data_IF_044518048110
#
_entry.id   IF_044518048110
#
_cell.length_a   1.000
_cell.length_b   1.000
_cell.length_c   1.000
_cell.angle_alpha   90.00
_cell.angle_beta   90.00
_cell.angle_gamma   90.00
#
_symmetry.space_group_name_H-M   'P 1'
#
loop_
_entity.id
_entity.type
_entity.pdbx_description
1 polymer ?
#
# COMPACT_ATOMS: atom_id res chain seq x y z
N UNK A 1 27.67 -1.36 -17.25
CA UNK A 1 26.55 -1.16 -17.31
C UNK A 1 26.54 0.49 -16.60
N UNK A 2 25.83 1.43 -16.63
CA UNK A 2 25.91 2.27 -15.60
C UNK A 2 25.76 2.83 -14.32
N UNK A 3 24.86 1.77 -13.63
CA UNK A 3 23.94 1.24 -13.01
C UNK A 3 23.79 -0.01 -12.39
N UNK A 4 24.43 -0.73 -11.83
CA UNK A 4 24.50 -1.87 -11.32
C UNK A 4 23.90 -2.50 -10.15
N UNK A 5 23.32 -1.75 -9.35
CA UNK A 5 22.62 -1.60 -8.62
C UNK A 5 20.77 -1.88 -8.91
N UNK A 6 21.09 -1.14 -9.92
CA UNK A 6 19.25 -1.94 -10.52
C UNK A 6 19.20 -3.06 -10.95
N UNK A 7 18.13 -4.01 -10.68
CA UNK A 7 17.65 -5.41 -11.33
C UNK A 7 17.80 -4.66 -12.91
N UNK A 8 17.97 -5.65 -13.31
CA UNK A 8 17.45 -5.62 -15.59
C UNK A 8 15.87 -6.14 -14.65
N UNK A 9 15.19 -6.32 -14.20
CA UNK A 9 13.83 -6.70 -14.46
C UNK A 9 12.86 -5.60 -13.04
N UNK A 10 11.90 -5.56 -14.09
CA UNK A 10 10.71 -5.00 -12.97
C UNK A 10 10.05 -5.63 -12.07
N UNK A 11 10.18 -6.66 -11.74
CA UNK A 11 9.17 -7.83 -11.15
C UNK A 11 8.09 -7.17 -9.76
N UNK A 12 9.34 -6.15 -9.43
CA UNK A 12 8.19 -5.56 -7.98
C UNK A 12 7.63 -4.56 -7.98
N UNK A 13 7.61 -3.45 -9.23
CA UNK A 13 6.84 -2.62 -9.82
C UNK A 13 6.06 -2.96 -10.71
N UNK A 14 5.63 -4.64 -11.29
CA UNK A 14 4.92 -5.73 -11.52
C UNK A 14 4.23 -5.97 -10.93
N UNK A 15 4.18 -6.90 -10.00
CA UNK A 15 3.89 -7.14 -8.58
C UNK A 15 2.73 -6.11 -7.54
N UNK A 16 3.56 -4.97 -7.84
CA UNK A 16 2.83 -3.63 -7.47
C UNK A 16 1.48 -3.21 -7.80
N UNK A 17 1.64 -3.17 -9.27
CA UNK A 17 0.52 -2.91 -9.94
C UNK A 17 -0.61 -3.74 -10.48
N UNK A 18 0.11 -5.37 -10.12
CA UNK A 18 -0.65 -6.53 -10.32
C UNK A 18 -2.02 -6.56 -10.12
N UNK A 19 -2.59 -5.98 -8.94
CA UNK A 19 -3.83 -6.41 -8.16
C UNK A 19 -4.39 -5.02 -8.47
N UNK A 20 -3.93 -3.71 -8.84
CA UNK A 20 -4.88 -3.21 -9.47
C UNK A 20 -5.53 -3.20 -10.66
N UNK A 21 -4.83 -4.04 -11.33
CA UNK A 21 -4.68 -4.57 -13.21
C UNK A 21 -5.73 -5.48 -12.87
N UNK A 22 -5.68 -6.61 -12.03
CA UNK A 22 -6.77 -7.86 -11.79
C UNK A 22 -7.94 -6.85 -11.36
N UNK A 23 -7.88 -6.39 -10.73
CA UNK A 23 -9.76 -5.68 -10.09
C UNK A 23 -9.64 -4.83 -11.65
N UNK A 24 -9.22 -4.00 -12.00
CA UNK A 24 -10.17 -3.60 -13.47
C UNK A 24 -10.80 -4.29 -14.27
N UNK A 25 -9.81 -5.29 -14.56
CA UNK A 25 -10.25 -6.34 -15.10
C UNK A 25 -11.44 -6.73 -14.92
N UNK A 26 -11.78 -7.39 -13.82
CA UNK A 26 -13.40 -7.95 -12.92
C UNK A 26 -13.87 -6.77 -13.52
N UNK A 27 -13.89 -5.86 -12.60
CA UNK A 27 -14.56 -4.20 -12.08
C UNK A 27 -15.22 -3.26 -13.10
N UNK A 28 -14.62 -3.51 -14.03
CA UNK A 28 -14.05 -2.05 -14.97
C UNK A 28 -13.16 -0.94 -14.55
N UNK A 29 -13.05 -0.24 -15.33
CA UNK A 29 -12.90 1.52 -14.95
C UNK A 29 -13.92 1.75 -14.25
N UNK A 30 -13.85 2.92 -12.90
CA UNK A 30 -14.67 3.64 -12.37
C UNK A 30 -14.78 5.19 -13.01
N UNK A 31 -16.23 4.94 -13.21
CA UNK A 31 -16.58 6.62 -14.45
C UNK A 31 -16.12 8.03 -13.76
N UNK A 32 -16.33 7.92 -12.53
CA UNK A 32 -16.19 9.18 -11.55
C UNK A 32 -14.40 8.82 -10.99
N UNK A 33 -13.96 10.24 -11.02
CA UNK A 33 -12.53 10.67 -10.20
C UNK A 33 -12.74 10.43 -8.41
N UNK A 34 -14.12 10.75 -7.80
CA UNK A 34 -14.21 10.26 -6.90
C UNK A 34 -14.06 8.90 -6.29
N UNK A 35 -14.96 8.00 -7.15
CA UNK A 35 -14.91 6.47 -7.03
C UNK A 35 -13.13 6.12 -7.24
N UNK A 36 -12.05 6.33 -8.22
CA UNK A 36 -10.93 6.09 -8.48
C UNK A 36 -10.05 6.52 -7.44
N UNK A 37 -10.26 7.75 -6.52
CA UNK A 37 -9.74 8.01 -5.69
C UNK A 37 -9.79 7.26 -4.51
N UNK A 38 -11.12 7.28 -4.18
CA UNK A 38 -11.64 6.56 -2.97
C UNK A 38 -10.79 4.61 -3.10
N UNK A 39 -10.65 4.42 -4.41
CA UNK A 39 -10.29 2.59 -4.92
C UNK A 39 -8.85 2.87 -4.99
N UNK A 40 -8.12 3.74 -5.28
CA UNK A 40 -6.68 4.02 -5.04
C UNK A 40 -6.04 4.33 -3.57
N UNK A 41 -7.01 4.77 -2.79
CA UNK A 41 -6.32 5.11 -1.82
C UNK A 41 -6.74 3.92 -0.85
N UNK A 42 -7.80 3.23 -0.87
CA UNK A 42 -7.98 2.14 -0.12
C UNK A 42 -7.31 1.09 -0.35
N UNK A 43 -6.86 0.77 -1.46
CA UNK A 43 -5.43 -0.06 -2.19
C UNK A 43 -4.49 0.26 -1.48
N UNK A 44 -3.96 1.50 -1.53
CA UNK A 44 -2.57 1.73 -1.08
C UNK A 44 -2.54 1.81 0.81
N UNK A 45 -3.59 2.04 1.37
CA UNK A 45 -3.55 1.44 3.01
C UNK A 45 -3.27 0.26 2.68
N UNK A 46 -4.09 -0.78 2.09
CA UNK A 46 -4.24 -2.06 2.31
C UNK A 46 -2.80 -2.74 2.38
N UNK A 47 -2.50 -2.75 0.91
CA UNK A 47 -1.00 -2.99 0.60
C UNK A 47 0.05 -2.38 1.32
N UNK A 48 -0.18 -1.21 2.28
CA UNK A 48 1.02 -0.82 3.24
C UNK A 48 0.59 -1.27 4.57
N UNK A 49 -0.45 -1.99 4.95
CA UNK A 49 -1.01 -2.90 5.69
C UNK A 49 -0.04 -3.89 5.96
N UNK A 50 -0.48 -5.12 4.55
CA UNK A 50 0.22 -5.87 4.15
C UNK A 50 1.99 -5.90 4.44
N UNK A 51 2.29 -4.88 4.28
CA UNK A 51 3.80 -4.61 3.78
C UNK A 51 4.52 -4.44 5.16
N UNK A 52 3.61 -3.65 6.56
CA UNK A 52 3.92 -4.10 7.34
C UNK A 52 3.63 -4.66 8.51
N UNK A 53 2.82 -5.91 8.04
CA UNK A 53 2.27 -7.26 9.00
C UNK A 53 1.37 -6.70 9.61
N UNK A 54 0.10 -5.56 9.41
CA UNK A 54 -0.73 -4.97 10.12
C UNK A 54 -2.30 -5.38 9.82
N UNK A 55 -2.93 -5.66 10.48
CA UNK A 55 -4.20 -6.01 9.92
C UNK A 55 -5.24 -4.57 9.20
N UNK A 56 -5.85 -5.10 7.95
CA UNK A 56 -6.25 -3.75 7.14
C UNK A 56 -7.61 -3.25 7.92
N UNK A 57 -8.44 -4.34 8.58
CA UNK A 57 -9.11 -4.04 9.37
C UNK A 57 -9.41 -3.24 10.79
N UNK A 58 -8.50 -3.81 11.10
CA UNK A 58 -7.95 -3.37 12.62
C UNK A 58 -7.28 -2.11 12.28
N UNK A 59 -6.75 -1.31 11.45
CA UNK A 59 -6.06 -0.45 11.28
C UNK A 59 -7.88 0.92 10.95
N UNK A 60 -7.98 0.64 10.05
CA UNK A 60 -9.25 1.07 9.86
C UNK A 60 -10.25 1.73 10.78
N UNK A 61 -10.41 0.29 11.40
CA UNK A 61 -11.24 0.63 12.74
C UNK A 61 -10.35 1.48 14.29
N UNK A 62 -9.59 1.39 14.05
CA UNK A 62 -8.84 2.02 15.42
C UNK A 62 -8.44 3.70 14.55
N UNK A 63 -8.52 3.85 13.72
CA UNK A 63 -8.25 5.23 12.75
C UNK A 63 -10.10 5.67 13.01
N UNK A 64 -11.15 5.23 12.91
CA UNK A 64 -12.40 5.74 12.64
C UNK A 64 -13.12 5.77 14.38
N UNK A 65 -12.24 4.93 14.92
CA UNK A 65 -12.42 4.75 16.82
C UNK A 65 -11.80 5.84 17.50
N UNK A 66 -10.78 6.83 17.09
CA UNK A 66 -9.91 7.80 17.81
C UNK A 66 -9.53 7.45 18.78
N UNK A 67 -9.06 6.23 19.21
CA UNK A 67 -8.28 5.59 20.08
C UNK A 67 -6.81 5.50 20.05
N UNK A 68 -6.78 5.57 18.69
CA UNK A 68 -4.89 5.48 18.35
C UNK A 68 -4.45 4.11 18.79
N UNK A 69 -5.15 3.25 18.66
CA UNK A 69 -4.16 1.87 19.12
C UNK A 69 -3.22 1.33 18.04
N UNK A 70 -3.28 2.07 16.83
CA UNK A 70 -2.52 1.22 16.08
C UNK A 70 -1.65 2.93 15.19
N UNK A 71 -0.76 3.45 15.48
CA UNK A 71 0.28 4.71 14.93
C UNK A 71 -0.11 4.44 13.61
N UNK A 72 -0.21 5.33 13.26
CA UNK A 72 -0.49 6.03 11.32
C UNK A 72 0.56 5.21 10.64
N UNK A 73 -0.12 4.95 9.06
CA UNK A 73 0.93 3.76 8.84
C UNK A 73 2.50 4.57 8.22
N UNK A 74 2.61 5.89 8.14
CA UNK A 74 3.70 6.79 7.67
C UNK A 74 4.85 6.37 8.96
N UNK A 75 4.41 6.36 9.94
CA UNK A 75 5.17 6.52 11.26
C UNK A 75 5.84 4.88 11.12
N UNK A 76 5.02 4.02 11.25
CA UNK A 76 5.74 2.39 11.62
C UNK A 76 6.31 2.08 9.76
N UNK A 77 6.14 2.89 8.37
CA UNK A 77 7.13 3.03 7.66
C UNK A 77 8.77 3.43 8.07
N UNK A 78 8.90 4.71 8.81
CA UNK A 78 9.45 5.18 9.28
C UNK A 78 10.41 4.12 10.67
N UNK A 79 9.99 3.68 11.65
CA UNK A 79 10.77 3.06 12.61
C UNK A 79 11.00 1.63 11.61
N UNK A 80 10.13 1.24 10.73
CA UNK A 80 10.73 0.06 9.69
C UNK A 80 11.52 0.02 9.25
N UNK A 81 12.29 1.20 8.45
CA UNK A 81 13.48 1.92 7.83
C UNK A 81 14.34 2.06 9.02
N UNK A 82 14.31 2.91 10.17
CA UNK A 82 15.02 2.77 11.15
C UNK A 82 15.49 1.78 11.43
N UNK A 83 15.31 0.64 11.59
CA UNK A 83 15.06 -0.95 12.40
C UNK A 83 15.87 -1.70 11.34
N UNK A 84 15.81 -0.99 9.79
CA UNK A 84 16.68 -1.99 8.77
C UNK A 84 17.95 -1.39 8.66
N UNK A 85 18.32 -0.40 9.36
CA UNK A 85 19.72 0.28 9.03
C UNK A 85 20.51 0.16 10.34
N UNK A 86 19.96 -0.73 10.91
CA UNK A 86 20.65 -0.96 12.44
C UNK A 86 21.05 -2.66 12.23
#
# INVERSE_FOLDING_TARGET
LDFPDIPLHNNTSENDIRDYVKRRKVSGSTRNDLDRRCQDTFTSLKKTCRKLKVSFWDYIKAQLSGLNEIPFLGDLIIKKALNLAV
#
